data_IF_116522974954
#
_entry.id   IF_116522974954
#
_cell.length_a   1.000
_cell.length_b   1.000
_cell.length_c   1.000
_cell.angle_alpha   90.00
_cell.angle_beta   90.00
_cell.angle_gamma   90.00
#
_symmetry.space_group_name_H-M   'P 1'
#
loop_
_entity.id
_entity.type
_entity.pdbx_description
1 polymer ?
#
# COMPACT_ATOMS: atom_id res chain seq x y z
N UNK A 1 8.90 7.23 -3.77
CA UNK A 1 7.43 7.23 -4.22
C UNK A 1 7.11 6.04 -4.76
N UNK A 2 6.02 5.77 -4.03
CA UNK A 2 5.12 4.68 -4.64
C UNK A 2 4.00 5.23 -5.17
N UNK A 3 4.07 4.70 -6.64
CA UNK A 3 3.00 5.69 -7.23
C UNK A 3 1.41 4.93 -7.63
N UNK A 4 0.93 5.02 -6.06
CA UNK A 4 -0.14 3.64 -5.77
C UNK A 4 -1.40 4.78 -5.58
N UNK A 5 -1.81 4.86 -6.72
CA UNK A 5 -3.55 5.71 -6.46
C UNK A 5 -3.67 7.17 -7.45
N UNK A 6 -4.40 7.21 -7.93
CA UNK A 6 -5.04 8.49 -8.34
C UNK A 6 -3.83 8.92 -9.52
N UNK A 7 -3.03 9.09 -9.55
CA UNK A 7 -1.51 9.84 -10.10
C UNK A 7 -1.20 8.65 -11.00
N UNK A 8 -0.78 9.70 -12.29
CA UNK A 8 -0.39 9.07 -13.77
C UNK A 8 0.87 9.70 -13.64
N UNK A 9 2.10 8.53 -13.99
CA UNK A 9 3.12 9.49 -14.43
C UNK A 9 3.30 8.82 -15.91
N UNK A 10 3.38 9.96 -16.57
CA UNK A 10 3.32 10.36 -18.26
C UNK A 10 5.51 10.30 -18.59
N UNK A 11 5.92 8.88 -18.92
CA UNK A 11 7.14 9.42 -19.89
C UNK A 11 6.84 9.73 -20.99
N UNK A 12 8.01 10.44 -21.50
CA UNK A 12 8.25 10.89 -23.39
C UNK A 12 9.83 10.89 -23.68
N UNK A 13 9.63 9.79 -24.87
CA UNK A 13 10.84 9.57 -25.39
C UNK A 13 12.14 10.92 -25.39
N UNK A 14 11.15 11.98 -25.87
CA UNK A 14 12.01 13.20 -25.92
C UNK A 14 11.35 14.66 -25.58
N UNK A 15 11.61 15.69 -25.49
CA UNK A 15 11.10 16.92 -25.07
C UNK A 15 10.37 17.46 -26.10
N UNK A 16 10.55 17.00 -27.24
CA UNK A 16 9.23 17.48 -28.38
C UNK A 16 8.08 16.93 -28.31
N UNK A 17 8.04 15.33 -28.00
CA UNK A 17 6.81 14.55 -27.53
C UNK A 17 6.23 15.52 -26.41
N UNK A 18 6.63 15.46 -25.44
CA UNK A 18 6.15 16.73 -23.68
C UNK A 18 5.78 17.88 -24.99
N UNK A 19 6.35 18.25 -25.24
CA UNK A 19 5.63 20.07 -26.16
C UNK A 19 4.25 19.47 -26.63
N UNK A 20 4.76 18.74 -27.60
CA UNK A 20 3.30 18.39 -28.12
C UNK A 20 1.99 17.75 -27.18
N UNK A 21 2.11 17.23 -26.35
CA UNK A 21 1.11 17.26 -25.29
C UNK A 21 0.99 18.02 -24.34
N UNK A 22 1.36 18.99 -24.17
CA UNK A 22 1.59 20.26 -23.52
C UNK A 22 0.66 21.32 -24.42
N UNK A 23 1.54 21.28 -25.17
CA UNK A 23 0.23 22.38 -26.40
C UNK A 23 -1.15 22.11 -26.56
N UNK A 24 -1.26 20.61 -27.35
CA UNK A 24 -2.47 19.79 -28.42
C UNK A 24 -3.62 18.87 -27.25
N UNK A 25 -2.53 18.51 -26.20
CA UNK A 25 -3.75 17.58 -25.43
C UNK A 25 -3.91 18.07 -24.13
N UNK A 26 -3.28 19.14 -23.75
CA UNK A 26 -3.10 19.98 -21.96
C UNK A 26 -4.76 20.03 -21.35
N UNK A 27 -5.69 20.34 -22.60
CA UNK A 27 -6.91 20.92 -22.15
C UNK A 27 -7.84 19.64 -21.81
N UNK A 28 -7.54 18.58 -22.97
CA UNK A 28 -7.80 17.13 -22.26
C UNK A 28 -7.45 16.50 -21.11
N UNK A 29 -6.27 17.04 -20.89
CA UNK A 29 -5.57 16.21 -19.68
C UNK A 29 -6.40 16.98 -18.47
N UNK A 30 -6.50 18.48 -18.31
CA UNK A 30 -7.15 19.36 -17.17
C UNK A 30 -8.48 18.97 -17.26
N UNK A 31 -9.19 18.40 -17.88
CA UNK A 31 -10.71 18.18 -17.75
C UNK A 31 -10.34 16.60 -16.99
N UNK A 32 -9.88 15.64 -17.34
CA UNK A 32 -9.58 14.24 -16.58
C UNK A 32 -9.30 14.36 -15.21
N UNK A 33 -8.36 15.16 -15.00
CA UNK A 33 -7.25 15.65 -13.82
C UNK A 33 -7.51 16.85 -13.02
N UNK A 34 -7.46 16.80 -11.86
CA UNK A 34 -7.06 17.67 -10.91
C UNK A 34 -6.29 18.26 -10.96
N UNK A 35 -5.02 17.58 -11.03
CA UNK A 35 -3.37 18.78 -11.09
C UNK A 35 -2.83 18.09 -12.78
N UNK A 36 -2.06 18.59 -13.32
CA UNK A 36 -1.14 18.25 -14.88
C UNK A 36 -0.16 19.44 -14.58
N UNK A 37 1.16 18.40 -13.83
CA UNK A 37 2.22 19.21 -14.01
C UNK A 37 3.60 18.51 -14.45
N UNK A 38 4.56 19.36 -14.60
CA UNK A 38 5.92 18.85 -14.96
C UNK A 38 6.20 18.15 -13.56
N UNK A 39 6.62 17.09 -13.94
CA UNK A 39 7.67 16.39 -13.06
C UNK A 39 8.73 16.79 -11.83
N UNK A 40 8.91 17.17 -10.80
CA UNK A 40 9.68 17.62 -10.14
C UNK A 40 10.27 16.41 -8.95
N UNK A 41 11.76 16.75 -8.58
CA UNK A 41 12.16 15.63 -7.52
C UNK A 41 11.68 16.45 -6.14
N UNK A 42 10.38 17.76 -5.96
CA UNK A 42 9.69 17.67 -4.84
C UNK A 42 8.47 17.70 -4.42
N UNK A 43 8.09 16.90 -5.86
CA UNK A 43 6.81 16.57 -5.28
C UNK A 43 6.42 15.36 -5.17
N UNK A 44 5.92 15.56 -4.19
CA UNK A 44 5.34 14.75 -3.17
C UNK A 44 3.90 14.13 -2.73
N UNK A 45 3.65 12.80 -2.93
CA UNK A 45 2.47 12.20 -3.45
C UNK A 45 2.27 12.17 -2.03
N UNK A 46 1.16 13.04 -1.32
CA UNK A 46 0.87 12.85 0.31
C UNK A 46 0.00 11.69 0.55
N UNK A 47 -1.21 11.01 -0.52
CA UNK A 47 -1.97 10.16 -0.20
C UNK A 47 -1.66 8.96 -0.96
N UNK A 48 -2.02 7.88 -0.69
CA UNK A 48 -1.90 6.40 -1.25
C UNK A 48 -3.84 5.72 -1.01
N UNK A 49 -4.15 5.11 -1.67
CA UNK A 49 -5.51 4.01 -1.83
C UNK A 49 -4.93 3.15 -1.73
N UNK A 50 -5.11 2.37 -0.56
CA UNK A 50 -5.18 0.49 -0.46
C UNK A 50 -6.47 0.15 0.11
N UNK A 51 -5.92 -0.71 0.02
CA UNK A 51 -7.24 -2.25 0.11
C UNK A 51 -6.57 -2.58 1.96
N UNK A 52 -7.75 -2.60 2.78
CA UNK A 52 -7.56 -3.13 4.22
C UNK A 52 -8.60 -4.73 4.56
N UNK A 53 -8.22 -5.49 5.04
CA UNK A 53 -9.14 -6.65 5.28
C UNK A 53 -8.41 -5.80 6.82
N UNK A 54 -9.93 -6.10 7.52
CA UNK A 54 -10.46 -6.64 8.89
C UNK A 54 -10.83 -7.33 9.12
N UNK A 55 -10.36 -8.24 9.84
CA UNK A 55 -10.61 -9.53 10.79
C UNK A 55 -11.00 -9.16 12.17
N UNK A 56 -12.00 -10.06 12.70
CA UNK A 56 -12.57 -10.22 13.99
C UNK A 56 -13.02 -9.16 14.41
N UNK A 57 -14.17 -8.72 13.64
CA UNK A 57 -15.69 -7.89 13.54
C UNK A 57 -16.65 -8.67 14.09
N UNK A 58 -17.21 -8.42 15.39
CA UNK A 58 -18.20 -8.66 15.72
C UNK A 58 -19.59 -8.91 14.63
N UNK A 59 -20.33 -10.03 14.25
CA UNK A 59 -21.54 -10.41 13.14
C UNK A 59 -22.89 -9.15 13.39
N UNK A 60 -22.72 -8.72 14.80
CA UNK A 60 -24.22 -7.16 14.98
C UNK A 60 -23.40 -6.51 14.97
N UNK A 61 -22.20 -5.83 14.78
CA UNK A 61 -21.74 -5.07 14.08
C UNK A 61 -20.98 -4.56 13.04
N UNK A 62 -21.32 -5.89 12.01
CA UNK A 62 -20.65 -5.53 10.44
C UNK A 62 -21.70 -4.79 9.74
N UNK A 63 -21.22 -3.53 9.74
CA UNK A 63 -22.13 -2.62 9.04
C UNK A 63 -21.17 -1.56 8.42
N UNK A 64 -21.59 -0.52 7.97
CA UNK A 64 -21.35 0.56 7.25
C UNK A 64 -20.68 1.74 8.33
N UNK A 65 -21.14 2.19 9.24
CA UNK A 65 -20.56 2.76 10.42
C UNK A 65 -19.27 2.35 11.43
N UNK A 66 -19.20 0.72 11.29
CA UNK A 66 -17.96 0.06 11.94
C UNK A 66 -16.91 0.33 10.85
N UNK A 67 -17.60 0.08 9.90
CA UNK A 67 -15.98 -0.07 8.89
C UNK A 67 -15.59 1.43 8.82
N UNK A 68 -16.72 2.08 9.04
CA UNK A 68 -15.97 3.83 8.59
C UNK A 68 -15.62 4.22 9.79
N UNK A 69 -15.89 4.03 10.69
CA UNK A 69 -14.81 3.94 12.20
C UNK A 69 -13.02 3.06 12.25
N UNK A 70 -13.70 2.03 11.36
CA UNK A 70 -11.87 1.54 11.46
C UNK A 70 -11.37 2.17 10.81
N UNK A 71 -11.85 2.92 9.26
CA UNK A 71 -11.20 3.71 8.45
C UNK A 71 -10.38 5.16 9.15
N UNK A 72 -11.35 5.47 9.72
CA UNK A 72 -10.96 6.82 10.30
C UNK A 72 -10.15 6.75 11.12
N UNK A 73 -9.07 5.57 11.74
CA UNK A 73 -7.66 5.81 12.30
C UNK A 73 -6.35 6.07 11.16
N UNK A 74 -6.96 5.98 9.93
CA UNK A 74 -5.60 5.98 9.38
C UNK A 74 -5.90 7.02 7.51
N UNK A 75 -7.14 7.34 7.65
CA UNK A 75 -7.89 7.85 6.44
C UNK A 75 -9.63 8.02 6.27
N UNK A 76 -9.91 8.16 5.04
CA UNK A 76 -10.94 8.56 4.68
C UNK A 76 -11.02 7.47 3.83
N UNK A 77 -12.26 6.34 4.34
CA UNK A 77 -13.54 5.42 3.37
C UNK A 77 -13.57 5.45 2.35
N UNK A 78 -13.22 5.07 1.34
CA UNK A 78 -13.57 5.59 -0.51
C UNK A 78 -14.44 4.25 -0.56
N UNK A 79 -14.58 3.09 -0.17
CA UNK A 79 -15.80 1.75 -0.62
C UNK A 79 -15.01 0.64 0.38
N UNK A 80 -16.43 -0.06 0.46
CA UNK A 80 -16.34 -1.30 0.95
C UNK A 80 -16.38 -2.55 -0.32
N UNK A 81 -15.52 -3.62 -0.49
CA UNK A 81 -15.82 -4.61 -1.31
C UNK A 81 -17.21 -5.17 -1.55
N UNK A 82 -17.78 -5.91 -2.33
CA UNK A 82 -19.33 -6.28 -2.16
C UNK A 82 -19.15 -7.45 -1.45
N UNK A 83 -18.10 -8.04 -1.31
CA UNK A 83 -18.22 -9.43 -0.69
C UNK A 83 -18.37 -9.04 1.06
N UNK A 84 -18.80 -7.84 1.33
CA UNK A 84 -19.23 -7.57 2.42
C UNK A 84 -20.97 -7.06 2.94
N UNK A 85 -21.35 -6.99 1.65
CA UNK A 85 -22.65 -6.71 1.66
C UNK A 85 -23.83 -8.51 1.60
N UNK A 86 -23.11 -9.10 0.78
CA UNK A 86 -23.49 -10.36 0.65
C UNK A 86 -22.18 -11.38 1.22
N UNK A 87 -21.91 -11.36 2.26
CA UNK A 87 -20.42 -12.11 2.92
C UNK A 87 -20.99 -13.86 2.93
N UNK A 88 -20.34 -14.34 2.31
CA UNK A 88 -20.26 -16.05 2.15
C UNK A 88 -19.60 -16.40 3.79
N UNK A 89 -18.70 -15.25 4.57
CA UNK A 89 -17.97 -15.44 5.85
C UNK A 89 -18.10 -13.93 6.34
N UNK A 90 -18.09 -14.23 7.62
CA UNK A 90 -18.06 -12.85 8.39
C UNK A 90 -16.41 -12.93 9.34
N UNK A 91 -15.47 -13.74 8.73
CA UNK A 91 -13.98 -13.93 9.11
C UNK A 91 -13.57 -12.57 8.38
N UNK A 92 -13.74 -11.52 7.78
CA UNK A 92 -13.08 -10.54 6.85
C UNK A 92 -13.98 -9.42 6.10
N UNK A 93 -13.61 -8.16 6.49
CA UNK A 93 -14.16 -7.18 6.18
C UNK A 93 -13.21 -6.83 4.88
N UNK A 94 -13.32 -6.35 3.97
CA UNK A 94 -12.51 -5.45 3.06
C UNK A 94 -13.01 -3.91 2.86
N UNK A 95 -12.38 -3.19 2.67
CA UNK A 95 -12.19 -1.87 2.75
C UNK A 95 -11.19 -0.91 1.72
N UNK A 96 -11.87 -0.26 1.37
CA UNK A 96 -10.60 1.07 0.76
C UNK A 96 -10.65 2.13 1.32
N UNK A 97 -9.65 2.63 1.42
CA UNK A 97 -9.09 4.12 2.18
C UNK A 97 -8.48 4.68 1.26
N UNK A 98 -8.33 6.52 1.73
CA UNK A 98 -7.33 7.13 0.91
C UNK A 98 -7.19 7.57 2.07
N UNK A 99 -5.20 7.25 2.95
CA UNK A 99 -4.62 7.46 3.63
C UNK A 99 -3.43 8.21 3.33
N UNK A 100 -3.06 8.93 4.51
CA UNK A 100 -1.70 9.60 4.40
C UNK A 100 -0.60 8.61 5.28
N UNK A 101 -0.68 7.90 5.81
CA UNK A 101 0.34 6.85 6.40
C UNK A 101 0.89 6.26 5.28
N UNK A 102 2.74 6.71 5.52
CA UNK A 102 3.67 6.51 4.69
C UNK A 102 4.04 4.56 4.95
N UNK A 103 4.11 4.39 5.88
CA UNK A 103 4.37 2.97 6.21
C UNK A 103 3.02 1.99 6.05
N UNK A 104 3.25 0.61 6.10
CA UNK A 104 2.21 -0.32 6.08
C UNK A 104 1.09 -0.39 7.01
N UNK A 105 0.05 -0.66 6.69
CA UNK A 105 -1.05 -0.61 8.14
C UNK A 105 -0.70 -2.16 8.35
N UNK A 106 -0.90 -2.70 9.57
CA UNK A 106 -0.79 -3.56 10.09
C UNK A 106 -0.65 -3.92 12.11
N UNK A 107 -1.92 -3.49 12.20
CA UNK A 107 -2.12 -3.29 13.32
C UNK A 107 -3.15 -3.79 13.85
N UNK A 108 -3.40 -4.34 15.09
CA UNK A 108 -4.42 -4.91 15.79
C UNK A 108 -4.63 -3.47 17.09
N UNK A 109 -6.23 -3.13 16.66
CA UNK A 109 -7.40 -2.51 17.24
C UNK A 109 -7.97 -3.16 18.06
N UNK A 110 -8.91 -2.65 19.09
CA UNK A 110 -9.84 -2.66 20.23
C UNK A 110 -11.18 -2.07 19.57
N UNK A 111 -11.59 -2.62 18.96
CA UNK A 111 -13.50 -2.20 18.67
C UNK A 111 -14.41 -2.30 19.66
N UNK A 112 -14.47 -0.88 20.34
CA UNK A 112 -16.05 -1.18 21.60
C UNK A 112 -16.95 -1.25 20.34
N UNK A 113 -18.39 -1.99 21.16
CA UNK A 113 -19.44 -2.45 20.70
C UNK A 113 -20.55 -2.56 21.95
N UNK A 114 -21.34 -1.64 22.56
CA UNK A 114 -21.67 -1.50 23.81
C UNK A 114 -20.76 -1.15 24.65
N UNK A 115 -20.86 -2.26 25.87
CA UNK A 115 -20.03 -2.60 26.60
C UNK A 115 -18.72 -3.22 26.65
N UNK A 116 -19.10 -4.07 25.16
CA UNK A 116 -17.71 -4.98 25.06
C UNK A 116 -16.76 -4.83 23.95
N UNK A 117 -15.57 -5.53 24.39
CA UNK A 117 -14.12 -4.69 23.24
C UNK A 117 -13.87 -5.87 22.94
N UNK A 118 -13.50 -5.86 21.50
CA UNK A 118 -13.32 -6.98 20.42
C UNK A 118 -12.33 -6.77 19.75
N UNK A 119 -11.21 -7.40 20.15
CA UNK A 119 -9.69 -7.88 19.21
C UNK A 119 -10.30 -7.64 17.25
N UNK A 120 -9.52 -6.62 16.72
CA UNK A 120 -9.65 -6.81 15.41
C UNK A 120 -8.31 -6.53 14.48
N UNK A 121 -8.28 -7.32 13.96
CA UNK A 121 -6.78 -7.05 13.02
C UNK A 121 -7.16 -5.90 11.63
N UNK A 122 -6.04 -5.14 11.93
CA UNK A 122 -6.24 -4.67 10.47
C UNK A 122 -4.84 -4.68 9.59
N UNK A 123 -4.99 -4.92 8.51
CA UNK A 123 -3.72 -5.13 7.64
C UNK A 123 -3.95 -4.51 6.17
N UNK A 124 -3.10 -4.15 5.65
CA UNK A 124 -3.09 -3.56 4.15
C UNK A 124 -2.86 -5.05 2.74
N UNK A 125 -3.42 -5.23 1.97
CA UNK A 125 -3.48 -6.47 0.91
C UNK A 125 -2.84 -5.18 -0.62
N UNK A 126 -2.47 -5.72 -0.73
CA UNK A 126 -2.14 -5.27 -2.26
C UNK A 126 -3.22 -6.11 -3.11
N UNK A 127 -4.11 -5.06 -3.49
CA UNK A 127 -4.65 -5.06 -4.62
C UNK A 127 -4.38 -6.08 -5.49
N UNK A 128 -4.12 -7.44 -5.62
CA UNK A 128 -4.09 -8.80 -6.76
C UNK A 128 -2.79 -8.71 -7.58
N UNK A 129 -1.90 -7.76 -7.16
CA UNK A 129 -0.45 -7.48 -7.92
C UNK A 129 0.27 -9.20 -8.54
N UNK A 130 -0.63 -9.68 -9.56
CA UNK A 130 0.36 -10.73 -10.32
C UNK A 130 0.96 -9.84 -11.47
N UNK A 131 1.87 -9.22 -10.98
CA UNK A 131 3.26 -8.76 -12.02
C UNK A 131 3.24 -9.89 -12.84
N UNK A 132 2.74 -9.95 -14.04
CA UNK A 132 3.51 -11.22 -15.07
C UNK A 132 4.67 -10.79 -15.08
N UNK A 133 5.42 -11.73 -14.56
CA UNK A 133 7.03 -11.67 -14.16
C UNK A 133 8.27 -10.70 -15.30
N UNK A 134 8.34 -9.89 -14.61
CA UNK A 134 8.98 -8.87 -15.42
C UNK A 134 10.35 -9.15 -14.52
N UNK A 135 10.48 -10.38 -14.98
CA UNK A 135 12.22 -10.74 -14.44
C UNK A 135 12.61 -10.94 -16.19
N UNK A 136 13.00 -10.02 -16.53
CA UNK A 136 14.10 -9.78 -17.65
C UNK A 136 15.47 -11.41 -17.59
N UNK A 137 15.30 -12.36 -18.55
CA UNK A 137 16.03 -13.28 -18.45
C UNK A 137 17.58 -13.46 -17.96
N UNK A 138 18.06 -11.96 -18.02
CA UNK A 138 19.52 -11.92 -18.00
C UNK A 138 19.61 -11.24 -16.54
N UNK A 139 18.52 -10.74 -15.77
CA UNK A 139 19.20 -10.25 -14.43
C UNK A 139 19.42 -11.10 -13.27
N UNK A 140 21.00 -10.83 -13.10
CA UNK A 140 21.63 -11.34 -12.43
C UNK A 140 21.14 -11.42 -10.88
N UNK A 141 20.76 -11.48 -10.36
CA UNK A 141 20.78 -11.32 -8.69
C UNK A 141 21.42 -12.02 -7.72
N UNK A 142 22.68 -11.09 -8.05
CA UNK A 142 23.25 -11.08 -7.01
C UNK A 142 23.47 -9.91 -5.80
N UNK A 143 22.48 -9.25 -5.75
CA UNK A 143 22.37 -8.08 -4.56
C UNK A 143 22.39 -8.93 -3.11
N UNK A 144 23.55 -9.65 -2.65
CA UNK A 144 23.90 -9.72 -1.11
C UNK A 144 23.46 -8.18 -0.44
N UNK A 145 22.59 -8.52 -0.20
CA UNK A 145 22.06 -7.67 1.09
C UNK A 145 22.81 -7.84 2.31
N UNK A 146 23.97 -7.94 2.74
CA UNK A 146 24.76 -8.33 3.82
C UNK A 146 23.65 -7.61 5.58
N UNK A 147 23.15 -8.57 6.04
CA UNK A 147 22.56 -8.07 7.38
C UNK A 147 23.43 -7.35 8.13
N UNK A 148 23.34 -6.44 8.46
CA UNK A 148 23.58 -5.82 9.65
C UNK A 148 23.43 -6.72 10.85
N UNK A 149 24.36 -7.35 10.85
CA UNK A 149 24.16 -8.07 12.59
C UNK A 149 25.30 -7.87 13.42
N UNK A 150 25.17 -7.34 14.77
CA UNK A 150 25.87 -6.95 15.59
C UNK A 150 26.80 -7.41 16.29
N UNK A 151 28.13 -7.42 15.87
CA UNK A 151 29.24 -7.84 16.65
C UNK A 151 28.69 -8.24 18.46
N UNK A 152 28.92 -9.02 18.70
CA UNK A 152 28.52 -9.58 20.26
C UNK A 152 29.20 -10.65 20.00
N UNK A 153 30.36 -10.06 20.66
CA UNK A 153 31.50 -10.97 21.42
C UNK A 153 31.30 -13.03 21.96
N UNK A 154 31.91 -13.74 21.40
CA UNK A 154 32.76 -14.68 22.10
C UNK A 154 33.31 -15.59 20.98
N UNK A 155 34.70 -15.97 21.20
CA UNK A 155 35.92 -16.08 22.02
C UNK A 155 35.52 -17.52 22.16
N UNK A 156 36.64 -17.91 20.96
CA UNK A 156 36.94 -19.56 21.25
C UNK A 156 37.88 -19.58 19.69
N UNK A 157 39.63 -19.63 19.84
CA UNK A 157 40.20 -20.22 18.72
C UNK A 157 40.17 -21.92 19.51
N UNK A 158 39.97 -22.24 18.25
CA UNK A 158 40.44 -24.30 18.31
C UNK A 158 40.16 -24.91 17.16
N UNK A 159 41.84 -24.46 16.40
CA UNK A 159 42.11 -25.92 15.68
C UNK A 159 42.00 -25.82 14.13
N UNK A 160 42.87 -26.48 13.30
CA UNK A 160 44.29 -27.15 13.17
C UNK A 160 44.53 -26.87 11.94
N UNK A 161 46.41 -26.99 11.77
CA UNK A 161 47.04 -27.01 10.70
C UNK A 161 47.05 -28.42 10.23
N UNK A 162 47.72 -29.30 9.14
CA UNK A 162 48.17 -30.32 8.26
C UNK A 162 47.74 -30.18 7.14
N UNK A 163 48.42 -30.09 5.66
CA UNK A 163 50.05 -30.23 6.04
C UNK A 163 50.16 -29.26 4.72
#
# INVERSE_FOLDING_TARGET
MRVTGNVVLMVFENSDSLRGVKDDKLKTLVEWFSRVETWSESLVVECRRVWLVCEGIPFHAWNWNTFKNIATKWGKLMAIDNSCEFPSSFDRAKIQILTNVHGRIDEKLELKVGDNLFKTLVYEVDPSFKPNSWVPEDCDISLDLVPQIESLLFGSDFQRSFL
#
